data_IF_936292858008
#
_entry.id   IF_936292858008
#
_cell.length_a   1.000
_cell.length_b   1.000
_cell.length_c   1.000
_cell.angle_alpha   90.00
_cell.angle_beta   90.00
_cell.angle_gamma   90.00
#
_symmetry.space_group_name_H-M   'P 1'
#
loop_
_entity.id
_entity.type
_entity.pdbx_description
1 polymer ?
#
# COMPACT_ATOMS: atom_id res chain seq x y z
N UNK A 1 25.34 12.71 1.98
CA UNK A 1 24.71 11.58 1.63
C UNK A 1 23.16 11.67 2.16
N UNK A 2 22.61 12.28 2.85
CA UNK A 2 20.69 12.23 3.30
C UNK A 2 20.16 12.82 2.30
N UNK A 3 21.46 14.59 2.11
CA UNK A 3 21.22 15.47 1.02
C UNK A 3 20.43 14.98 -0.51
N UNK A 4 21.48 13.84 -1.03
CA UNK A 4 21.54 13.34 -2.11
C UNK A 4 20.59 11.69 -2.40
N UNK A 5 19.55 11.77 -1.04
CA UNK A 5 18.88 10.28 -1.40
C UNK A 5 17.40 10.46 -2.10
N UNK A 6 16.87 11.80 -2.19
CA UNK A 6 15.47 12.08 -3.05
C UNK A 6 15.35 11.30 -4.44
N UNK A 7 14.50 11.50 -4.38
CA UNK A 7 13.35 10.52 -5.72
C UNK A 7 14.24 11.50 -7.00
N UNK A 8 14.72 12.43 -7.27
CA UNK A 8 15.63 12.87 -8.38
C UNK A 8 16.74 12.84 -8.27
N UNK A 9 17.42 12.17 -7.69
CA UNK A 9 18.50 11.37 -7.74
C UNK A 9 18.59 9.75 -7.88
N UNK A 10 17.11 9.17 -7.06
CA UNK A 10 17.25 7.89 -8.07
C UNK A 10 17.16 7.60 -9.54
N UNK A 11 16.63 8.83 -9.77
CA UNK A 11 16.16 8.72 -10.92
C UNK A 11 16.91 9.16 -12.28
N UNK A 12 18.00 9.56 -11.38
CA UNK A 12 19.34 9.87 -12.54
C UNK A 12 20.28 8.97 -12.31
N UNK A 13 19.85 7.94 -11.27
CA UNK A 13 20.37 6.62 -11.25
C UNK A 13 19.63 5.30 -12.22
N UNK A 14 18.93 5.63 -12.48
CA UNK A 14 18.47 4.74 -13.14
C UNK A 14 18.78 4.98 -14.61
N UNK A 15 18.55 6.44 -14.88
CA UNK A 15 19.37 6.70 -16.55
C UNK A 15 20.84 5.97 -16.49
N UNK A 16 21.82 6.42 -15.20
CA UNK A 16 22.91 5.48 -15.75
C UNK A 16 22.95 4.26 -15.88
N UNK A 17 21.76 3.92 -15.07
CA UNK A 17 22.20 2.40 -15.27
C UNK A 17 20.92 2.04 -17.08
N UNK A 18 20.30 2.57 -16.97
CA UNK A 18 20.26 2.00 -18.39
C UNK A 18 21.21 2.91 -19.54
N UNK A 19 22.03 3.88 -19.45
CA UNK A 19 23.34 3.80 -20.11
C UNK A 19 24.52 2.89 -20.20
N UNK A 20 24.52 2.40 -19.02
CA UNK A 20 26.03 1.31 -18.63
C UNK A 20 25.04 -0.58 -19.08
N UNK A 21 24.10 -0.41 -18.87
CA UNK A 21 23.47 -1.73 -19.64
C UNK A 21 23.64 -1.56 -21.31
N UNK A 22 23.74 -0.38 -21.71
CA UNK A 22 23.28 -0.19 -23.03
C UNK A 22 22.25 -0.39 -23.96
N UNK A 23 20.80 -0.07 -22.73
CA UNK A 23 19.89 -0.05 -23.37
C UNK A 23 19.24 1.14 -24.00
N UNK A 24 18.24 1.19 -25.10
CA UNK A 24 17.79 2.46 -24.99
C UNK A 24 16.92 3.59 -24.98
N UNK A 25 16.74 2.60 -23.70
CA UNK A 25 15.88 3.28 -22.79
C UNK A 25 15.40 1.96 -22.29
N UNK A 26 14.69 3.01 -20.90
CA UNK A 26 14.21 2.31 -19.66
C UNK A 26 12.95 1.22 -19.72
N UNK A 27 13.30 0.24 -19.52
CA UNK A 27 11.89 -0.82 -19.49
C UNK A 27 11.52 -0.91 -17.56
N UNK A 28 10.40 -0.57 -16.96
CA UNK A 28 10.12 0.11 -15.85
C UNK A 28 8.50 -0.79 -15.37
N UNK A 29 8.29 -1.54 -14.06
CA UNK A 29 7.69 -1.44 -13.57
C UNK A 29 7.17 -1.23 -12.05
N UNK A 30 6.86 -0.21 -12.05
CA UNK A 30 6.61 0.85 -10.28
C UNK A 30 5.49 0.61 -9.59
N UNK A 31 5.94 0.10 -8.21
CA UNK A 31 4.63 0.07 -7.71
C UNK A 31 4.77 0.70 -6.42
N UNK A 32 3.55 1.06 -6.03
CA UNK A 32 3.06 2.32 -4.64
C UNK A 32 4.39 3.74 -4.94
N UNK A 33 5.36 3.65 -4.01
CA UNK A 33 6.54 5.02 -4.17
C UNK A 33 7.40 4.91 -5.71
N UNK A 34 7.30 3.52 -5.98
CA UNK A 34 7.95 2.98 -7.23
C UNK A 34 7.15 4.25 -8.42
N UNK A 35 5.95 4.68 -8.27
CA UNK A 35 4.97 5.25 -9.40
C UNK A 35 5.68 6.81 -9.15
N UNK A 36 5.70 6.99 -8.10
CA UNK A 36 6.20 8.84 -7.71
C UNK A 36 8.00 8.69 -8.41
N UNK A 37 8.80 7.75 -8.50
CA UNK A 37 10.18 7.30 -8.90
C UNK A 37 10.10 7.85 -10.48
N UNK A 38 9.08 6.15 -10.64
CA UNK A 38 8.68 6.24 -12.35
C UNK A 38 8.13 7.61 -12.97
N UNK A 39 6.90 8.84 -12.07
CA UNK A 39 6.62 9.44 -12.72
C UNK A 39 7.90 11.07 -12.87
N UNK A 40 8.71 10.78 -12.20
CA UNK A 40 9.87 11.42 -11.89
C UNK A 40 10.59 11.34 -13.52
N UNK A 41 11.30 10.33 -12.98
CA UNK A 41 11.77 9.82 -14.28
C UNK A 41 11.25 10.36 -15.41
N UNK A 42 10.15 9.53 -15.66
CA UNK A 42 9.47 10.30 -16.98
C UNK A 42 9.34 11.18 -17.34
N UNK A 43 9.00 12.58 -16.17
CA UNK A 43 9.15 13.93 -16.93
C UNK A 43 10.24 14.61 -16.46
N UNK A 44 11.51 13.94 -16.17
CA UNK A 44 12.59 14.73 -16.54
C UNK A 44 13.25 13.75 -17.72
N UNK A 45 13.32 12.70 -17.95
CA UNK A 45 13.63 11.95 -19.25
C UNK A 45 12.68 11.51 -19.96
N UNK A 46 11.82 12.17 -20.39
CA UNK A 46 10.93 11.82 -21.57
C UNK A 46 11.08 10.47 -22.31
N UNK A 47 12.24 10.70 -22.87
CA UNK A 47 12.94 9.90 -24.46
C UNK A 47 13.57 9.09 -23.73
N UNK A 48 14.11 8.47 -22.62
CA UNK A 48 14.21 7.24 -22.32
C UNK A 48 13.17 6.68 -21.71
N UNK A 49 11.78 7.01 -21.83
CA UNK A 49 10.49 6.25 -21.39
C UNK A 49 10.31 4.95 -22.03
N UNK A 50 10.67 3.95 -22.40
CA UNK A 50 10.25 2.95 -23.86
C UNK A 50 8.99 2.18 -23.31
N UNK A 51 9.28 1.45 -21.75
CA UNK A 51 8.23 0.44 -21.21
C UNK A 51 7.82 0.90 -19.79
N UNK A 52 6.70 1.59 -19.13
CA UNK A 52 6.90 1.73 -18.02
C UNK A 52 5.28 1.99 -17.72
N UNK A 53 5.31 0.66 -16.70
CA UNK A 53 3.83 0.96 -16.12
C UNK A 53 3.82 0.92 -14.70
N UNK A 54 3.55 2.05 -14.45
CA UNK A 54 3.24 2.29 -13.09
C UNK A 54 1.56 2.07 -12.04
N UNK A 55 1.96 1.45 -11.19
CA UNK A 55 0.36 0.33 -10.19
C UNK A 55 0.98 0.74 -9.00
N UNK A 56 -0.64 0.91 -8.80
CA UNK A 56 -0.80 1.47 -7.04
C UNK A 56 -0.46 3.20 -7.27
N UNK A 57 -0.38 4.08 -7.75
CA UNK A 57 -0.26 5.36 -8.02
C UNK A 57 -0.62 5.81 -7.19
N UNK A 58 0.81 6.92 -6.68
CA UNK A 58 0.30 8.33 -6.09
C UNK A 58 0.37 9.51 -6.83
N UNK A 59 -0.30 10.37 -6.10
CA UNK A 59 -0.13 12.18 -6.57
C UNK A 59 1.08 12.61 -6.66
N UNK A 60 2.00 12.46 -7.36
CA UNK A 60 3.22 12.90 -7.65
C UNK A 60 2.91 14.41 -7.07
N UNK A 61 2.19 15.35 -7.49
CA UNK A 61 2.36 16.97 -6.96
C UNK A 61 2.46 16.95 -5.94
N UNK A 62 1.15 16.44 -5.28
CA UNK A 62 0.45 16.39 -4.18
C UNK A 62 1.98 16.15 -3.03
N UNK A 63 2.77 14.73 -3.31
CA UNK A 63 3.68 14.18 -2.81
C UNK A 63 5.26 15.38 -2.29
N UNK A 64 5.19 15.71 -3.77
CA UNK A 64 6.08 16.67 -4.02
C UNK A 64 5.95 18.06 -3.18
N UNK A 65 4.42 19.09 -3.30
CA UNK A 65 4.59 19.95 -3.02
C UNK A 65 3.52 20.49 -1.52
N UNK A 66 3.22 19.69 -1.57
CA UNK A 66 2.35 19.21 0.03
C UNK A 66 1.92 17.97 0.84
N UNK A 67 2.97 17.61 1.56
CA UNK A 67 2.78 16.25 1.87
C UNK A 67 1.38 16.02 2.96
N UNK A 68 0.98 17.16 3.65
CA UNK A 68 -0.32 16.92 4.30
C UNK A 68 -1.42 16.60 3.60
N UNK A 69 -1.28 17.51 2.59
CA UNK A 69 -2.20 16.94 1.28
C UNK A 69 -1.92 15.78 1.14
N UNK A 70 -1.15 15.19 0.61
CA UNK A 70 -0.53 13.70 0.05
C UNK A 70 -1.26 12.70 1.29
N UNK A 71 -1.42 12.96 2.27
CA UNK A 71 -1.53 12.16 3.52
C UNK A 71 -3.12 12.32 3.71
N UNK A 72 -3.85 13.44 3.45
CA UNK A 72 -5.21 13.13 3.27
C UNK A 72 -5.64 12.51 1.92
N UNK A 73 -4.96 12.95 0.88
CA UNK A 73 -5.44 11.93 -0.32
C UNK A 73 -5.06 10.31 -0.25
N UNK A 74 -4.20 9.80 -0.11
CA UNK A 74 -4.51 8.37 0.73
C UNK A 74 -5.20 7.77 1.50
N UNK A 75 -5.80 8.28 1.98
CA UNK A 75 -7.08 7.68 2.88
C UNK A 75 -8.11 7.66 2.52
N UNK A 76 -8.46 8.34 0.90
CA UNK A 76 -9.88 8.71 0.49
C UNK A 76 -10.78 7.11 0.26
N UNK A 77 -9.72 6.17 0.38
CA UNK A 77 -10.18 4.56 -0.28
C UNK A 77 -10.25 3.63 0.67
N UNK A 78 -9.93 4.06 1.94
CA UNK A 78 -9.69 3.11 2.64
C UNK A 78 -10.89 2.45 4.00
N UNK A 79 -11.93 3.84 3.84
CA UNK A 79 -13.22 3.26 3.82
C UNK A 79 -13.93 2.04 3.10
N UNK A 80 -13.64 2.63 2.22
CA UNK A 80 -14.17 1.35 0.50
C UNK A 80 -13.03 -0.03 1.07
N UNK A 81 -11.93 0.54 1.24
CA UNK A 81 -11.90 -1.13 1.34
C UNK A 81 -11.88 -1.74 2.78
N UNK A 82 -11.87 -1.22 3.68
CA UNK A 82 -12.52 -1.42 4.85
C UNK A 82 -13.86 -2.19 4.97
N UNK A 83 -14.84 -1.10 4.03
CA UNK A 83 -15.89 -1.62 3.92
C UNK A 83 -16.38 -3.52 3.36
N UNK A 84 -14.97 -3.07 2.15
CA UNK A 84 -15.10 -4.74 1.01
C UNK A 84 -14.46 -6.08 2.26
N UNK A 85 -13.87 -5.69 3.11
CA UNK A 85 -13.16 -6.52 3.96
C UNK A 85 -14.75 -7.20 5.21
N UNK A 86 -15.31 -6.31 5.60
CA UNK A 86 -16.62 -6.38 5.92
C UNK A 86 -17.71 -7.01 5.33
N UNK A 87 -17.73 -6.78 4.09
CA UNK A 87 -18.82 -7.55 3.05
C UNK A 87 -18.62 -8.54 2.61
N UNK A 88 -17.09 -9.11 2.26
CA UNK A 88 -16.52 -10.47 1.87
C UNK A 88 -16.54 -11.56 2.74
N UNK A 89 -16.45 -10.88 4.33
CA UNK A 89 -16.50 -11.54 5.05
C UNK A 89 -17.72 -11.81 5.25
N UNK A 90 -18.87 -11.09 5.12
CA UNK A 90 -20.01 -11.29 5.46
C UNK A 90 -20.81 -12.73 4.66
N UNK A 91 -20.27 -11.99 2.94
CA UNK A 91 -20.73 -13.11 1.82
C UNK A 91 -20.03 -14.39 2.01
N UNK A 92 -18.86 -14.65 2.09
CA UNK A 92 -18.10 -15.99 2.44
C UNK A 92 -19.10 -17.02 3.86
N UNK A 93 -19.53 -16.51 4.88
CA UNK A 93 -19.92 -17.02 6.07
C UNK A 93 -19.08 -17.50 7.01
N UNK A 94 -20.46 -18.48 7.77
CA UNK A 94 -19.17 -18.66 9.08
C UNK A 94 -17.86 -19.92 8.69
N UNK A 95 -18.67 -21.18 7.47
CA UNK A 95 -17.61 -21.77 7.33
C UNK A 95 -15.84 -21.37 7.03
N UNK A 96 -16.10 -19.83 6.35
CA UNK A 96 -14.63 -19.31 6.04
C UNK A 96 -14.50 -18.23 6.73
N UNK A 97 -15.08 -17.35 6.97
CA UNK A 97 -14.92 -15.75 7.42
C UNK A 97 -15.28 -16.11 9.37
N UNK A 98 -14.47 -16.16 10.62
CA UNK A 98 -15.19 -16.34 12.11
C UNK A 98 -16.14 -15.08 12.18
N UNK A 99 -16.12 -13.70 11.35
CA UNK A 99 -16.72 -12.96 11.58
C UNK A 99 -18.12 -12.89 11.05
N UNK A 100 -18.28 -14.14 10.51
CA UNK A 100 -19.80 -13.61 9.68
C UNK A 100 -20.38 -14.43 11.23
N UNK A 101 -20.17 -14.87 11.81
CA UNK A 101 -21.21 -14.95 12.86
C UNK A 101 -21.33 -14.28 14.46
N UNK A 102 -22.44 -13.83 14.86
CA UNK A 102 -22.84 -13.21 16.01
C UNK A 102 -22.11 -13.98 17.19
N UNK A 103 -21.65 -13.65 17.90
CA UNK A 103 -21.51 -14.20 19.55
C UNK A 103 -22.25 -15.37 20.01
N UNK A 104 -23.60 -15.43 19.41
CA UNK A 104 -25.03 -16.15 19.64
C UNK A 104 -25.15 -16.85 18.67
N UNK A 105 -24.40 -16.91 17.22
CA UNK A 105 -24.19 -18.11 16.78
C UNK A 105 -25.03 -17.65 15.57
N UNK A 106 -25.61 -16.34 15.35
CA UNK A 106 -26.84 -15.88 14.19
C UNK A 106 -25.76 -15.74 13.13
N UNK A 107 -26.47 -15.61 12.08
CA UNK A 107 -25.40 -14.55 10.99
C UNK A 107 -26.09 -13.24 10.84
N UNK A 108 -24.08 -12.84 10.53
CA UNK A 108 -23.97 -11.53 11.21
C UNK A 108 -24.15 -10.54 9.84
N UNK A 109 -24.51 -9.58 9.91
CA UNK A 109 -24.50 -8.11 9.02
C UNK A 109 -23.31 -7.30 9.08
N UNK A 110 -23.28 -6.82 7.72
CA UNK A 110 -22.49 -6.02 7.85
C UNK A 110 -22.47 -4.28 8.87
N UNK A 111 -23.54 -4.20 8.88
CA UNK A 111 -23.95 -3.11 9.75
C UNK A 111 -23.51 -3.45 11.43
N UNK A 112 -23.88 -4.64 11.30
CA UNK A 112 -23.64 -5.44 12.76
C UNK A 112 -22.30 -5.63 12.99
N UNK A 113 -21.69 -6.45 12.43
CA UNK A 113 -20.00 -6.49 11.88
C UNK A 113 -19.21 -5.22 11.97
N UNK A 114 -19.64 -4.01 11.76
CA UNK A 114 -19.15 -2.63 11.92
C UNK A 114 -19.35 -2.08 13.36
N UNK A 115 -20.27 -2.30 13.94
CA UNK A 115 -20.76 -1.78 15.51
C UNK A 115 -19.69 -2.81 16.15
N UNK A 116 -20.19 -3.91 15.56
CA UNK A 116 -19.10 -4.80 16.93
C UNK A 116 -17.81 -4.73 16.44
N UNK A 117 -17.07 -4.16 15.50
CA UNK A 117 -16.03 -3.66 15.63
C UNK A 117 -15.24 -1.83 16.66
N UNK A 118 -16.39 -1.39 16.26
CA UNK A 118 -16.01 -0.10 16.75
C UNK A 118 -16.31 -0.37 18.03
N UNK A 119 -17.67 -1.10 19.08
CA UNK A 119 -17.43 -1.57 20.02
C UNK A 119 -16.13 -2.44 20.79
N UNK A 120 -15.40 -3.11 20.23
CA UNK A 120 -13.88 -3.72 20.49
C UNK A 120 -13.18 -2.37 20.72
N UNK A 121 -12.90 -1.40 19.54
CA UNK A 121 -12.06 -0.48 19.64
C UNK A 121 -12.50 0.22 20.92
N UNK A 122 -13.55 0.74 21.39
CA UNK A 122 -14.42 1.54 21.92
C UNK A 122 -13.58 1.52 23.71
N UNK A 123 -13.61 -0.47 23.91
CA UNK A 123 -13.43 -1.22 24.77
C UNK A 123 -11.73 -1.12 25.07
N UNK A 124 -11.19 -1.50 24.28
CA UNK A 124 -9.74 -1.19 24.00
C UNK A 124 -9.19 0.04 24.37
N UNK A 125 -10.39 0.87 24.27
CA UNK A 125 -9.46 2.41 24.22
C UNK A 125 -10.00 2.85 25.82
N UNK A 126 -10.93 2.30 26.57
CA UNK A 126 -11.09 2.12 27.91
C UNK A 126 -10.53 1.72 28.71
N UNK A 127 -10.35 0.15 28.74
CA UNK A 127 -9.67 -1.00 29.10
C UNK A 127 -8.56 -1.67 28.21
N UNK A 128 -7.19 -1.08 27.78
CA UNK A 128 -6.47 -1.20 27.32
C UNK A 128 -6.09 -3.29 27.44
N UNK A 129 -5.79 -3.95 26.57
CA UNK A 129 -5.64 -5.56 26.95
C UNK A 129 -4.02 -5.86 27.48
N UNK A 130 -3.83 -6.70 28.66
CA UNK A 130 -2.95 -6.70 29.29
C UNK A 130 -2.22 -8.11 28.26
N UNK A 131 -0.96 -8.08 27.77
CA UNK A 131 -1.29 -9.63 26.83
C UNK A 131 0.41 -10.04 28.38
N UNK A 132 0.13 -10.98 28.97
CA UNK A 132 1.12 -11.45 29.68
C UNK A 132 2.34 -12.68 29.27
N UNK A 133 1.88 -13.04 27.93
CA UNK A 133 2.82 -14.21 27.15
C UNK A 133 2.65 -13.97 25.47
N UNK A 134 3.97 -13.62 25.14
CA UNK A 134 3.64 -13.92 23.49
C UNK A 134 4.80 -13.92 23.03
N UNK A 135 4.98 -14.29 21.56
CA UNK A 135 6.21 -14.52 21.43
C UNK A 135 7.72 -12.92 21.33
N UNK A 136 7.00 -11.96 21.60
CA UNK A 136 7.73 -10.66 21.56
C UNK A 136 7.57 -10.19 23.25
N UNK A 137 6.97 -10.98 24.18
CA UNK A 137 7.24 -10.85 25.17
C UNK A 137 5.90 -10.20 26.06
N UNK A 138 5.50 -9.91 26.98
CA UNK A 138 4.31 -8.77 27.53
C UNK A 138 4.50 -7.76 27.20
N UNK A 139 3.02 -7.26 27.07
CA UNK A 139 2.67 -5.89 26.51
C UNK A 139 1.49 -5.77 26.67
N UNK A 140 1.19 -4.05 25.69
CA UNK A 140 -0.39 -3.77 26.36
C UNK A 140 -1.01 -3.65 24.75
N UNK A 141 -2.02 -3.76 24.30
CA UNK A 141 -2.99 -3.47 23.27
C UNK A 141 -4.04 -2.74 23.41
N UNK A 142 -3.80 -1.36 22.81
CA UNK A 142 -5.11 0.02 22.84
C UNK A 142 -5.85 -0.26 21.78
N UNK A 143 -6.83 0.73 21.73
CA UNK A 143 -7.97 0.87 20.20
C UNK A 143 -6.75 0.92 19.28
N UNK A 144 -5.62 1.96 19.00
CA UNK A 144 -4.80 2.98 17.89
C UNK A 144 -4.02 1.48 17.58
N UNK A 145 -3.58 0.81 18.57
CA UNK A 145 -2.81 -0.71 18.07
C UNK A 145 -3.83 -1.81 17.27
N UNK A 146 -4.95 -2.13 17.87
CA UNK A 146 -5.61 -2.81 17.08
C UNK A 146 -5.97 -2.02 15.42
N UNK A 147 -6.65 -0.69 15.41
CA UNK A 147 -6.66 0.19 14.38
C UNK A 147 -5.95 -0.03 13.66
N UNK A 148 -4.45 0.26 13.65
CA UNK A 148 -3.43 0.62 12.66
C UNK A 148 -2.77 -1.03 12.11
N UNK A 149 -3.41 -2.05 12.80
CA UNK A 149 -3.05 -3.26 12.48
C UNK A 149 -4.53 -3.54 11.33
N UNK A 150 -5.76 -3.05 11.78
CA UNK A 150 -6.50 -3.75 10.63
C UNK A 150 -6.41 -3.26 9.77
N UNK A 151 -5.73 -1.46 9.67
CA UNK A 151 -5.44 -0.54 8.64
C UNK A 151 -4.09 -1.32 7.63
N UNK A 152 -3.58 -1.86 8.25
CA UNK A 152 -2.48 -2.43 7.54
C UNK A 152 -2.57 -3.85 7.22
N UNK A 153 -3.44 -5.12 7.24
CA UNK A 153 -4.28 -5.79 6.57
C UNK A 153 -5.50 -5.16 5.14
N UNK A 154 -5.07 -4.32 5.39
CA UNK A 154 -6.39 -3.79 4.09
C UNK A 154 -5.59 -3.35 2.89
N UNK A 155 -4.25 -3.29 2.94
CA UNK A 155 -2.82 -3.73 2.09
C UNK A 155 -3.45 -5.28 1.37
N UNK A 156 -3.77 -5.88 2.21
CA UNK A 156 -3.40 -7.56 1.86
C UNK A 156 -4.35 -7.85 2.22
N UNK A 157 -5.48 -7.98 1.13
CA UNK A 157 -7.00 -9.37 1.09
C UNK A 157 -6.55 -10.75 1.41
N UNK A 158 -5.93 -10.78 0.79
CA UNK A 158 -5.49 -12.37 0.92
C UNK A 158 -5.34 -13.13 2.54
N UNK A 159 -5.32 -12.09 3.12
CA UNK A 159 -5.15 -12.57 4.68
C UNK A 159 -5.92 -12.38 5.90
N UNK A 160 -7.30 -11.37 4.86
CA UNK A 160 -8.50 -11.61 5.47
C UNK A 160 -9.17 -12.22 6.67
N UNK A 161 -9.12 -13.48 6.46
CA UNK A 161 -9.06 -14.77 6.70
C UNK A 161 -8.43 -14.97 8.07
N UNK A 162 -7.38 -14.79 7.95
CA UNK A 162 -6.50 -14.37 8.96
C UNK A 162 -6.74 -13.70 9.90
N UNK A 163 -6.90 -12.11 9.30
CA UNK A 163 -7.35 -11.22 10.45
C UNK A 163 -8.60 -11.38 11.19
N UNK A 164 -9.63 -11.81 10.56
CA UNK A 164 -11.25 -12.42 11.26
C UNK A 164 -10.76 -13.54 12.27
N UNK A 165 -10.31 -14.54 12.06
CA UNK A 165 -9.81 -15.16 13.02
C UNK A 165 -9.49 -14.63 14.39
N UNK A 166 -8.07 -13.90 14.03
CA UNK A 166 -7.45 -12.79 15.11
C UNK A 166 -8.36 -11.67 15.44
N UNK A 167 -9.19 -11.44 14.94
CA UNK A 167 -10.27 -10.18 15.91
C UNK A 167 -11.14 -10.88 16.73
N UNK A 168 -11.82 -12.27 15.93
CA UNK A 168 -12.43 -12.70 17.20
C UNK A 168 -11.56 -12.83 18.70
N UNK A 169 -10.40 -13.29 18.69
CA UNK A 169 -9.56 -13.38 19.26
C UNK A 169 -9.00 -12.52 20.48
N UNK A 170 -9.27 -11.56 19.74
CA UNK A 170 -8.96 -10.29 20.80
C UNK A 170 -10.33 -9.89 21.23
N UNK A 171 -11.61 -10.09 20.29
CA UNK A 171 -12.75 -9.75 21.28
C UNK A 171 -12.98 -10.56 22.55
N UNK A 172 -12.33 -11.95 22.84
CA UNK A 172 -12.58 -12.79 23.98
C UNK A 172 -11.15 -12.71 25.16
N UNK A 173 -10.43 -11.52 24.39
CA UNK A 173 -8.92 -10.99 25.35
C UNK A 173 -7.67 -11.95 24.95
N UNK A 174 -7.61 -12.91 23.89
CA UNK A 174 -6.86 -13.30 23.47
C UNK A 174 -5.76 -12.19 22.67
N UNK A 175 -5.14 -11.65 22.93
CA UNK A 175 -4.10 -10.82 22.41
C UNK A 175 -2.93 -11.37 21.82
N UNK A 176 -2.17 -12.86 22.30
CA UNK A 176 -1.27 -12.82 22.00
C UNK A 176 -0.77 -13.16 20.63
N UNK A 177 -1.68 -13.16 19.58
CA UNK A 177 -0.82 -12.95 18.20
C UNK A 177 -1.23 -11.62 18.02
N UNK A 178 -1.85 -10.91 18.40
CA UNK A 178 -1.96 -9.45 18.32
C UNK A 178 -0.62 -8.70 18.66
N UNK A 179 0.09 -8.95 19.86
CA UNK A 179 1.07 -8.11 20.20
C UNK A 179 2.09 -8.16 19.09
N UNK A 180 2.92 -9.33 19.23
CA UNK A 180 3.82 -9.54 18.02
C UNK A 180 3.37 -8.69 16.79
N UNK A 181 2.33 -9.01 15.90
CA UNK A 181 2.08 -8.86 14.77
C UNK A 181 2.25 -6.90 14.99
N UNK A 182 1.64 -6.41 16.08
CA UNK A 182 1.87 -4.68 16.08
C UNK A 182 3.30 -4.34 16.11
N UNK A 183 3.94 -5.14 16.81
CA UNK A 183 5.13 -4.48 17.48
C UNK A 183 5.62 -4.81 16.28
N UNK A 184 5.46 -5.67 15.74
CA UNK A 184 7.02 -5.64 14.09
C UNK A 184 6.06 -4.83 13.41
N UNK A 185 4.68 -4.75 12.98
CA UNK A 185 4.47 -4.17 12.22
C UNK A 185 4.65 -1.99 12.32
N UNK A 186 4.43 -1.98 13.68
CA UNK A 186 4.22 -0.65 13.69
C UNK A 186 5.55 -0.13 14.64
N UNK A 187 6.48 -0.97 15.26
CA UNK A 187 7.86 -0.17 15.87
C UNK A 187 8.88 -0.76 14.58
N UNK A 188 8.59 -2.08 14.25
CA UNK A 188 10.11 -2.83 13.58
C UNK A 188 10.61 -3.50 14.06
N UNK A 189 10.42 -3.74 15.44
CA UNK A 189 11.11 -4.44 16.81
C UNK A 189 10.91 -5.43 16.72
N UNK A 190 11.73 -6.52 16.90
CA UNK A 190 11.63 -8.23 17.49
C UNK A 190 12.34 -8.01 18.29
N UNK A 191 12.34 -7.60 20.04
CA UNK A 191 13.22 -8.03 20.86
C UNK A 191 13.87 -9.18 20.94
N UNK A 192 15.26 -9.57 20.52
CA UNK A 192 16.03 -10.49 20.76
C UNK A 192 16.14 -10.94 21.77
N UNK A 193 15.83 -12.94 22.25
CA UNK A 193 15.71 -13.02 23.69
C UNK A 193 16.59 -12.33 24.37
N UNK A 194 16.00 -11.73 25.79
CA UNK A 194 17.00 -11.25 26.66
C UNK A 194 18.32 -11.92 27.27
N UNK A 195 18.22 -13.18 26.59
CA UNK A 195 19.41 -14.44 26.95
C UNK A 195 20.44 -14.34 26.12
N UNK A 196 20.21 -13.59 25.05
CA UNK A 196 21.68 -13.12 24.00
C UNK A 196 22.56 -12.35 24.70
N UNK A 197 24.09 -12.75 24.42
CA UNK A 197 24.95 -11.80 24.93
C UNK A 197 25.12 -10.30 24.12
N UNK A 198 25.48 -9.45 24.54
CA UNK A 198 25.64 -7.93 24.18
C UNK A 198 26.45 -8.20 22.83
N UNK A 199 27.42 -9.01 22.64
CA UNK A 199 28.34 -8.67 21.44
C UNK A 199 27.63 -9.50 20.27
N UNK A 200 26.61 -10.14 20.26
CA UNK A 200 26.25 -10.90 19.38
C UNK A 200 24.32 -9.72 19.20
N UNK A 201 23.97 -9.02 19.93
CA UNK A 201 23.52 -8.01 19.64
C UNK A 201 24.27 -7.49 18.31
N UNK A 202 23.86 -8.61 17.12
CA UNK A 202 24.10 -7.77 15.79
C UNK A 202 23.13 -6.87 15.69
N UNK A 203 23.88 -5.87 15.02
CA UNK A 203 23.29 -4.73 14.42
C UNK A 203 21.77 -4.99 13.62
N UNK A 204 20.86 -5.08 14.49
CA UNK A 204 19.58 -5.44 14.25
C UNK A 204 19.45 -5.23 12.95
N UNK A 205 19.28 -6.48 11.88
CA UNK A 205 18.33 -6.73 10.77
C UNK A 205 16.89 -5.89 11.02
N UNK A 206 17.15 -4.87 10.99
CA UNK A 206 15.48 -3.88 10.86
C UNK A 206 14.59 -4.40 9.30
N UNK A 207 14.20 -5.32 8.95
CA UNK A 207 14.26 -5.82 7.65
C UNK A 207 13.26 -5.04 7.42
N UNK A 208 12.85 -3.92 7.01
CA UNK A 208 11.72 -2.92 6.17
C UNK A 208 11.87 -1.79 5.50
N UNK A 209 10.65 -1.46 5.38
CA UNK A 209 10.57 0.35 5.15
C UNK A 209 10.96 0.75 6.63
N UNK A 210 12.29 1.71 7.03
CA UNK A 210 12.83 2.06 8.12
C UNK A 210 12.15 3.35 7.65
N UNK A 211 12.08 3.74 8.97
CA UNK A 211 11.97 5.57 9.32
C UNK A 211 13.40 6.11 9.07
N UNK A 212 14.11 5.45 8.91
CA UNK A 212 15.77 5.80 8.70
C UNK A 212 15.86 5.86 6.88
N UNK A 213 15.17 4.97 6.07
CA UNK A 213 15.13 4.80 4.48
C UNK A 213 14.31 5.63 4.50
N UNK A 214 12.78 6.01 4.97
CA UNK A 214 11.70 6.53 4.35
C UNK A 214 11.82 7.84 4.55
N UNK A 215 12.18 8.27 5.79
CA UNK A 215 12.28 10.03 5.79
C UNK A 215 13.20 10.59 5.13
N UNK A 216 14.39 10.13 5.18
CA UNK A 216 15.77 11.04 3.87
C UNK A 216 14.85 11.13 2.54
N UNK A 217 14.45 10.01 2.32
CA UNK A 217 13.52 10.58 0.76
C UNK A 217 12.05 11.55 0.63
N UNK A 218 10.70 10.80 1.38
CA UNK A 218 9.81 11.64 1.73
C UNK A 218 10.26 13.02 2.17
N UNK A 219 10.73 12.97 3.30
CA UNK A 219 10.13 14.27 3.82
C UNK A 219 11.69 15.32 2.97
N UNK A 220 12.47 14.85 2.41
CA UNK A 220 13.74 15.12 1.45
C UNK A 220 12.88 15.88 0.05
N UNK A 221 11.82 14.99 -0.75
CA UNK A 221 11.44 15.59 -1.85
C UNK A 221 10.25 16.29 -1.72
N UNK A 222 9.18 16.34 -0.33
CA UNK A 222 8.49 17.64 0.05
C UNK A 222 9.15 18.93 0.16
N UNK A 223 7.95 19.70 0.30
CA UNK A 223 8.74 20.90 1.25
C UNK A 223 9.28 20.96 2.48
N UNK A 224 9.36 22.53 2.77
CA UNK A 224 9.23 22.02 4.79
C UNK A 224 7.74 22.39 5.12
N UNK A 225 7.33 21.54 5.81
CA UNK A 225 6.19 21.59 6.48
C UNK A 225 6.10 22.80 7.71
N UNK A 226 5.76 23.76 7.33
CA UNK A 226 5.96 25.11 8.26
C UNK A 226 4.42 25.51 8.59
N UNK A 227 4.03 24.48 9.79
CA UNK A 227 2.94 24.85 10.75
C UNK A 227 3.01 24.86 12.11
N UNK A 228 2.07 25.07 12.90
CA UNK A 228 2.19 25.22 14.35
C UNK A 228 1.97 23.70 15.28
N UNK A 229 2.26 23.58 16.39
CA UNK A 229 2.05 22.80 16.97
C UNK A 229 0.21 22.10 16.91
N UNK A 230 -0.68 23.17 17.14
CA UNK A 230 -1.95 23.59 17.33
C UNK A 230 -2.37 23.11 15.77
N UNK A 231 -1.81 23.64 14.82
CA UNK A 231 -2.17 22.89 13.47
C UNK A 231 -2.07 21.62 13.23
N UNK A 232 -0.81 21.18 13.50
CA UNK A 232 -0.63 19.86 13.74
C UNK A 232 -2.01 18.80 14.20
N UNK A 233 -1.89 18.95 15.57
CA UNK A 233 -3.02 18.72 16.62
C UNK A 233 -4.50 18.48 15.50
N UNK A 234 -4.66 19.59 15.17
CA UNK A 234 -5.71 19.61 14.11
C UNK A 234 -6.10 18.66 12.73
N UNK A 235 -4.85 18.67 12.60
CA UNK A 235 -4.79 17.67 10.99
C UNK A 235 -4.76 16.60 11.52
N UNK A 236 -3.86 16.03 12.82
CA UNK A 236 -4.01 15.07 13.22
C UNK A 236 -5.26 14.19 13.84
N UNK A 237 -5.91 14.88 14.30
CA UNK A 237 -7.83 14.36 14.64
C UNK A 237 -8.42 14.79 12.78
N UNK A 238 -8.55 15.58 12.29
CA UNK A 238 -9.13 15.33 10.98
C UNK A 238 -8.64 14.07 10.44
N UNK A 239 -7.73 13.86 10.21
CA UNK A 239 -6.51 12.33 10.05
C UNK A 239 -7.47 10.98 10.50
N UNK A 240 -7.46 11.11 12.12
CA UNK A 240 -8.51 10.39 12.60
C UNK A 240 -9.86 10.00 12.29
N UNK A 241 -10.86 11.28 11.80
CA UNK A 241 -11.83 11.11 11.62
C UNK A 241 -12.08 10.51 9.67
N UNK A 242 -10.79 10.55 9.32
CA UNK A 242 -11.46 9.93 7.62
C UNK A 242 -11.51 8.59 7.31
N UNK A 243 -10.74 7.54 8.71
CA UNK A 243 -10.80 6.43 8.70
C UNK A 243 -9.93 5.44 9.57
N UNK A 244 -9.96 4.54 9.60
CA UNK A 244 -8.91 3.75 10.37
C UNK A 244 -7.39 3.53 10.04
N UNK A 245 -6.83 4.14 10.72
CA UNK A 245 -4.98 4.40 10.31
C UNK A 245 -4.88 5.27 10.33
N UNK A 246 -5.56 5.92 10.00
CA UNK A 246 -5.74 8.14 9.79
C UNK A 246 -4.59 8.78 10.33
N UNK A 247 -4.48 8.17 12.18
CA UNK A 247 -3.85 8.76 12.84
C UNK A 247 -2.39 8.33 12.88
N UNK A 248 -1.87 7.22 11.88
CA UNK A 248 -0.78 6.68 11.41
C UNK A 248 -0.45 7.41 10.58
N UNK A 249 -1.46 7.37 9.31
CA UNK A 249 -0.94 8.22 8.30
C UNK A 249 -0.25 9.75 8.79
N UNK A 250 -0.62 10.14 9.34
CA UNK A 250 -0.45 11.81 10.00
C UNK A 250 0.50 11.41 10.67
N UNK A 251 0.90 10.44 11.38
CA UNK A 251 2.14 10.45 11.99
C UNK A 251 3.92 10.39 10.74
N UNK A 252 3.66 9.50 9.96
CA UNK A 252 4.20 9.23 8.87
C UNK A 252 4.41 10.58 8.49
N UNK A 253 3.63 11.09 8.04
CA UNK A 253 3.51 12.84 7.27
C UNK A 253 4.00 14.10 8.15
N UNK A 254 3.59 13.60 9.77
CA UNK A 254 3.76 14.32 10.42
C UNK A 254 5.35 14.82 11.02
N UNK A 255 6.34 13.37 11.12
CA UNK A 255 7.54 13.29 10.52
C UNK A 255 8.26 14.39 10.10
N UNK A 256 7.84 15.09 8.86
CA UNK A 256 8.89 16.10 8.05
C UNK A 256 8.54 17.46 8.53
N UNK A 257 7.67 17.29 9.57
CA UNK A 257 7.57 18.61 10.26
C UNK A 257 8.83 18.83 10.79
N UNK A 258 9.42 17.97 11.54
CA UNK A 258 10.89 18.41 12.64
C UNK A 258 11.92 17.57 11.57
N UNK A 259 12.06 17.27 10.04
CA UNK A 259 12.86 17.19 9.37
C UNK A 259 14.05 18.04 9.24
N UNK A 260 15.28 18.03 9.52
CA UNK A 260 15.98 19.16 8.97
C UNK A 260 16.89 19.61 8.19
N UNK A 261 16.17 19.08 6.71
CA UNK A 261 17.03 19.04 5.36
C UNK A 261 16.10 18.50 4.23
N UNK A 262 16.42 19.13 3.30
CA UNK A 262 15.57 18.79 1.94
C UNK A 262 16.39 17.84 0.88
N UNK A 263 15.97 16.93 0.04
CA UNK A 263 16.88 16.83 -1.09
C UNK A 263 17.74 17.85 -1.59
N UNK A 264 18.86 17.71 -2.24
CA UNK A 264 19.52 18.45 -3.19
C UNK A 264 18.46 18.91 -4.42
N UNK A 265 18.30 18.35 -4.61
CA UNK A 265 17.44 18.20 -6.03
C UNK A 265 15.79 17.72 -5.95
N UNK A 266 14.85 18.58 -6.38
CA UNK A 266 13.56 18.28 -6.01
C UNK A 266 12.80 18.69 -7.53
N UNK A 267 11.75 17.96 -7.83
CA UNK A 267 11.12 17.84 -8.57
C UNK A 267 9.46 18.47 -8.37
N UNK A 268 9.78 19.98 -8.18
CA UNK A 268 8.28 20.76 -8.25
C UNK A 268 7.09 20.33 -8.86
N UNK A 269 7.82 20.66 -10.40
CA UNK A 269 6.60 20.45 -11.59
C UNK A 269 7.49 20.71 -12.70
N UNK A 270 7.15 20.83 -14.09
CA UNK A 270 5.51 20.81 -14.31
C UNK A 270 5.27 19.33 -14.03
N UNK A 271 3.74 18.95 -13.74
CA UNK A 271 2.98 17.88 -13.33
C UNK A 271 2.65 17.65 -14.53
N UNK A 272 1.67 18.90 -15.18
CA UNK A 272 1.00 18.69 -16.46
C UNK A 272 1.28 19.04 -17.62
N UNK A 273 0.78 18.28 -18.76
CA UNK A 273 0.83 19.19 -20.16
C UNK A 273 0.68 20.63 -20.26
N UNK A 274 -0.14 21.16 -19.94
CA UNK A 274 -0.70 22.49 -19.66
C UNK A 274 0.15 23.50 -19.44
N UNK A 275 1.03 22.74 -18.18
CA UNK A 275 2.59 23.52 -16.82
C UNK A 275 3.69 23.76 -18.10
N UNK A 276 3.65 22.27 -19.22
CA UNK A 276 5.02 22.27 -20.05
C UNK A 276 5.38 20.97 -19.44
N UNK A 277 5.16 19.91 -18.87
CA UNK A 277 5.46 18.43 -18.96
C UNK A 277 5.44 18.07 -19.94
N UNK A 278 6.66 17.15 -20.53
CA UNK A 278 6.92 16.90 -21.83
C UNK A 278 6.30 15.99 -22.39
N UNK A 279 5.97 15.46 -23.54
CA UNK A 279 5.94 14.24 -23.84
C UNK A 279 6.57 12.82 -23.52
N UNK A 280 5.82 11.81 -23.39
CA UNK A 280 7.19 10.50 -23.50
C UNK A 280 7.18 9.89 -24.46
N UNK A 281 8.25 9.47 -24.70
CA UNK A 281 8.93 8.29 -25.94
C UNK A 281 7.78 7.33 -25.88
N UNK A 282 7.20 6.87 -24.97
CA UNK A 282 6.16 5.59 -25.04
C UNK A 282 4.98 5.73 -23.95
N UNK A 283 3.94 5.70 -24.28
CA UNK A 283 2.44 5.77 -23.52
C UNK A 283 3.40 5.06 -22.05
N UNK A 284 2.72 5.65 -20.86
CA UNK A 284 2.93 5.57 -19.85
C UNK A 284 1.78 4.39 -19.09
N UNK A 285 1.58 3.00 -18.86
CA UNK A 285 0.55 2.51 -18.55
C UNK A 285 -0.02 2.81 -16.75
N UNK A 286 -0.69 3.93 -16.36
CA UNK A 286 -1.25 3.44 -15.38
C UNK A 286 -2.13 2.74 -14.56
N UNK A 287 -2.24 2.31 -13.78
CA UNK A 287 -2.42 0.76 -12.79
C UNK A 287 -3.14 1.22 -11.62
N UNK A 288 -4.91 1.42 -11.44
CA UNK A 288 -5.07 1.84 -10.11
C UNK A 288 -6.42 0.76 -9.86
N UNK A 289 -6.01 0.68 -8.42
CA UNK A 289 -7.37 -0.11 -7.69
C UNK A 289 -8.38 0.75 -7.74
N UNK A 290 -10.09 0.16 -7.71
CA UNK A 290 -11.15 1.30 -7.16
C UNK A 290 -11.15 0.91 -5.74
N UNK A 291 -10.72 0.38 -5.14
CA UNK A 291 -10.29 0.56 -3.43
C UNK A 291 -9.09 0.12 -3.15
N UNK A 292 -7.95 0.55 -3.90
CA UNK A 292 -6.70 0.88 -3.17
C UNK A 292 -6.82 1.49 -2.07
N UNK A 293 -6.02 1.10 -0.74
CA UNK A 293 -6.81 2.14 0.11
C UNK A 293 -5.27 2.69 0.79
N UNK A 294 -4.47 2.86 -0.14
CA UNK A 294 -3.11 3.80 -0.21
C UNK A 294 -2.54 4.80 -1.28
N UNK A 295 -3.40 4.46 -2.48
CA UNK A 295 -2.97 4.74 -3.65
C UNK A 295 -4.18 4.95 -4.18
N UNK A 296 -4.93 5.73 -3.86
CA UNK A 296 -6.65 5.73 -3.69
C UNK A 296 -6.72 5.67 -5.76
N UNK A 297 -7.68 5.58 -6.68
CA UNK A 297 -7.80 5.52 -7.69
C UNK A 297 -7.81 6.90 -8.25
N UNK A 298 -8.58 7.97 -7.50
CA UNK A 298 -8.33 9.16 -8.03
C UNK A 298 -7.04 9.92 -8.11
N UNK A 299 -6.15 9.58 -7.50
CA UNK A 299 -4.66 9.62 -7.64
C UNK A 299 -4.33 8.89 -9.19
N UNK A 300 -4.60 7.95 -9.42
CA UNK A 300 -4.31 7.80 -10.86
C UNK A 300 -5.03 7.96 -12.04
N UNK A 301 -5.82 8.38 -11.98
CA UNK A 301 -7.02 9.25 -12.95
C UNK A 301 -6.22 11.17 -12.83
N UNK A 302 -5.95 11.23 -11.65
CA UNK A 302 -5.21 12.70 -12.13
C UNK A 302 -3.96 12.54 -12.61
N UNK A 303 -3.37 11.78 -12.16
CA UNK A 303 -1.64 11.13 -12.56
C UNK A 303 -1.96 11.72 -14.28
N UNK A 304 -2.99 9.88 -14.42
CA UNK A 304 -3.11 9.96 -16.14
C UNK A 304 -3.59 11.33 -16.76
N UNK A 305 -4.33 11.95 -16.34
CA UNK A 305 -4.86 13.31 -16.93
C UNK A 305 -3.94 14.07 -16.79
N UNK A 306 -2.75 13.98 -15.85
CA UNK A 306 -2.11 15.63 -15.63
C UNK A 306 -0.98 15.23 -17.11
N UNK A 307 -0.43 13.78 -17.19
CA UNK A 307 0.86 13.49 -18.62
C UNK A 307 0.12 13.33 -19.46
N UNK A 308 -1.76 13.37 -19.83
CA UNK A 308 -1.90 13.62 -20.89
C UNK A 308 -2.09 12.24 -21.81
N UNK A 309 -3.36 12.04 -22.30
CA UNK A 309 -3.54 10.92 -23.34
C UNK A 309 -2.81 10.26 -24.55
N UNK A 310 -2.12 11.68 -25.00
CA UNK A 310 -0.66 11.02 -25.49
C UNK A 310 0.56 10.27 -25.55
N UNK A 311 0.63 10.34 -24.00
CA UNK A 311 1.83 9.74 -23.36
C UNK A 311 1.23 8.71 -22.12
N UNK A 312 -0.28 8.73 -22.03
CA UNK A 312 -0.50 7.71 -20.80
C UNK A 312 -1.40 7.27 -21.42
N UNK A 313 -1.98 6.37 -20.49
CA UNK A 313 -3.39 5.73 -20.40
C UNK A 313 -3.61 4.99 -19.23
N UNK A 314 -4.63 4.94 -18.57
CA UNK A 314 -5.19 4.18 -17.19
C UNK A 314 -5.90 2.77 -17.88
N UNK A 315 -5.31 1.97 -16.51
CA UNK A 315 -6.24 0.46 -16.29
C UNK A 315 -6.37 0.34 -14.61
N UNK A 316 -8.08 0.66 -14.96
CA UNK A 316 -8.32 0.56 -13.80
C UNK A 316 -8.78 -1.62 -13.32
N UNK A 317 -8.17 -1.64 -12.01
CA UNK A 317 -8.79 -3.04 -11.75
C UNK A 317 -9.33 -2.95 -10.51
N UNK A 318 -10.62 -3.71 -10.75
CA UNK A 318 -11.40 -3.74 -9.53
C UNK A 318 -10.96 -4.35 -8.72
N UNK A 319 -11.19 -4.14 -7.24
CA UNK A 319 -10.59 -5.11 -6.25
C UNK A 319 -10.16 -4.30 -5.05
N UNK A 320 -9.64 -4.79 -4.38
CA UNK A 320 -9.43 -4.36 -2.57
C UNK A 320 -7.52 -4.57 -2.99
N UNK A 321 -6.91 -3.64 -1.93
CA UNK A 321 -5.40 -4.10 -1.48
C UNK A 321 -4.83 -3.39 -2.24
N UNK A 322 -3.54 -3.11 -1.79
CA UNK A 322 -2.00 -2.64 -2.39
C UNK A 322 -1.32 -3.73 -2.91
N UNK A 323 -0.66 -3.59 -4.50
CA UNK A 323 -1.00 -2.51 -5.84
C UNK A 323 -2.31 -4.02 -6.27
N UNK A 324 -2.36 -3.48 -7.61
CA UNK A 324 -2.86 -4.40 -7.87
C UNK A 324 -2.90 -6.37 -8.41
N UNK A 325 -1.46 -6.67 -8.20
CA UNK A 325 -1.03 -8.08 -7.34
C UNK A 325 -1.70 -8.75 -5.99
N UNK A 326 -2.28 -7.62 -5.42
CA UNK A 326 -3.19 -7.84 -4.11
C UNK A 326 -4.42 -8.20 -4.20
N UNK A 327 -4.83 -8.31 -5.21
CA UNK A 327 -6.25 -8.91 -5.69
C UNK A 327 -6.44 -9.16 -7.21
N UNK A 328 -5.36 -10.15 -7.71
CA UNK A 328 -5.02 -10.78 -8.94
C UNK A 328 -6.40 -10.75 -9.72
N UNK A 329 -5.51 -10.35 -11.13
CA UNK A 329 -6.79 -10.32 -12.29
C UNK A 329 -5.76 -10.84 -13.60
N UNK A 330 -6.51 -12.04 -13.77
CA UNK A 330 -5.59 -12.46 -15.47
C UNK A 330 -5.77 -11.37 -16.39
N UNK A 331 -6.88 -10.58 -16.66
CA UNK A 331 -7.19 -9.41 -17.32
C UNK A 331 -6.04 -8.29 -17.05
N UNK A 332 -5.76 -7.95 -16.22
CA UNK A 332 -4.67 -6.97 -15.75
C UNK A 332 -3.45 -7.71 -16.28
N UNK A 333 -2.91 -8.91 -15.73
CA UNK A 333 -1.48 -9.24 -15.91
C UNK A 333 -1.75 -9.77 -17.50
N UNK A 334 -2.78 -9.86 -18.27
CA UNK A 334 -2.60 -9.46 -19.96
C UNK A 334 -2.38 -8.59 -20.43
N UNK A 335 -2.69 -7.65 -20.28
CA UNK A 335 -2.68 -6.13 -20.25
C UNK A 335 -0.86 -5.58 -20.54
N UNK A 336 -0.98 -6.06 -19.29
CA UNK A 336 0.91 -5.25 -18.74
C UNK A 336 1.60 -6.72 -19.58
N UNK A 337 1.46 -7.48 -19.74
CA UNK A 337 2.45 -8.39 -20.29
C UNK A 337 2.55 -7.77 -22.16
N UNK A 338 0.98 -7.71 -22.29
CA UNK A 338 0.87 -7.51 -23.89
C UNK A 338 1.80 -6.20 -24.05
N UNK A 339 1.87 -4.94 -23.35
CA UNK A 339 2.30 -3.61 -23.12
C UNK A 339 3.75 -3.67 -23.33
N UNK A 340 4.01 -4.51 -22.40
CA UNK A 340 5.84 -5.27 -22.32
C UNK A 340 6.58 -5.53 -23.44
N UNK A 341 5.94 -6.43 -23.59
CA UNK A 341 5.93 -7.88 -24.69
C UNK A 341 5.81 -7.36 -26.09
N UNK A 342 4.73 -6.61 -26.86
CA UNK A 342 4.03 -6.59 -27.69
C UNK A 342 3.79 -5.00 -28.07
N UNK A 343 4.24 -3.85 -26.69
CA UNK A 343 4.14 -2.52 -26.95
C UNK A 343 2.18 -2.09 -27.56
N UNK A 344 1.57 -3.00 -26.90
CA UNK A 344 -0.06 -2.70 -26.83
C UNK A 344 0.12 -1.89 -25.98
N UNK A 345 -0.54 -0.61 -26.01
CA UNK A 345 -1.05 0.28 -25.07
C UNK A 345 -2.76 0.06 -25.07
N UNK A 346 -3.29 -0.11 -23.57
CA UNK A 346 -4.42 -0.67 -23.73
C UNK A 346 -5.66 0.92 -23.84
N UNK A 347 -6.98 0.52 -24.10
CA UNK A 347 -7.88 1.92 -24.57
C UNK A 347 -7.71 2.24 -22.90
N UNK A 348 -7.32 4.10 -23.01
CA UNK A 348 -7.94 4.83 -21.87
C UNK A 348 -9.15 4.42 -20.88
N UNK A 349 -8.85 4.13 -19.96
CA UNK A 349 -10.03 3.84 -19.15
C UNK A 349 -10.38 2.07 -18.88
N UNK A 350 -9.75 1.08 -19.67
CA UNK A 350 -9.99 -0.33 -19.61
C UNK A 350 -9.97 -0.67 -17.77
N UNK A 351 -11.02 -1.32 -17.98
CA UNK A 351 -11.92 -2.50 -16.72
C UNK A 351 -11.27 -3.67 -16.35
N UNK A 352 -10.91 -4.09 -15.31
CA UNK A 352 -10.35 -5.67 -15.59
C UNK A 352 -11.23 -5.69 -14.11
N UNK A 353 -11.21 -7.21 -14.00
CA UNK A 353 -11.90 -7.87 -12.95
C UNK A 353 -11.23 -9.01 -12.18
N UNK A 354 -11.14 -8.87 -10.64
CA UNK A 354 -9.96 -9.92 -10.22
C UNK A 354 -10.64 -11.43 -10.43
N UNK A 355 -10.14 -12.18 -10.22
CA UNK A 355 -10.25 -13.61 -9.83
C UNK A 355 -11.18 -13.56 -9.13
N UNK A 356 -12.12 -14.74 -9.18
CA UNK A 356 -13.21 -15.18 -8.45
C UNK A 356 -12.36 -15.81 -7.11
N UNK A 357 -13.52 -15.00 -6.00
CA UNK A 357 -12.67 -15.97 -4.29
C UNK A 357 -11.22 -15.97 -4.49
N UNK A 358 -10.76 -14.99 -4.83
CA UNK A 358 -9.24 -15.15 -3.90
C UNK A 358 -9.27 -14.98 -2.77
N UNK A 359 -9.64 -13.95 -2.40
CA UNK A 359 -10.03 -13.33 -0.83
C UNK A 359 -10.50 -14.50 0.24
N UNK A 360 -11.75 -15.21 0.23
CA UNK A 360 -11.84 -16.65 0.94
C UNK A 360 -12.48 -17.30 -0.36
N UNK A 361 -11.06 -18.32 -0.51
CA UNK A 361 -11.58 -19.31 -1.48
C UNK A 361 -12.18 -20.50 -1.24
N UNK A 362 -13.07 -21.27 -2.32
CA UNK A 362 -14.10 -22.21 -2.41
C UNK A 362 -13.25 -23.16 -3.33
N UNK A 363 -13.83 -24.50 -3.30
CA UNK A 363 -13.78 -25.45 -4.14
C UNK A 363 -14.02 -25.51 -5.33
N UNK A 364 -15.07 -24.61 -5.59
CA UNK A 364 -15.17 -24.11 -7.23
C UNK A 364 -14.23 -22.97 -7.37
N UNK A 365 -13.17 -22.44 -6.50
CA UNK A 365 -12.23 -21.47 -6.88
C UNK A 365 -10.92 -22.51 -7.39
N UNK A 366 -10.67 -23.01 -7.04
CA UNK A 366 -9.36 -24.40 -7.43
C UNK A 366 -10.09 -25.08 -8.37
N UNK A 367 -10.93 -25.23 -8.96
CA UNK A 367 -11.47 -26.09 -10.31
C UNK A 367 -11.53 -25.58 -11.33
N UNK A 368 -11.57 -24.04 -11.05
CA UNK A 368 -11.72 -22.60 -12.33
C UNK A 368 -10.65 -22.45 -12.87
N UNK A 369 -9.36 -22.39 -11.60
CA UNK A 369 -8.12 -22.20 -12.38
C UNK A 369 -7.66 -23.37 -13.29
N UNK A 370 -8.07 -24.55 -12.30
CA UNK A 370 -7.40 -25.97 -13.29
C UNK A 370 -8.02 -26.04 -14.68
N UNK A 371 -9.12 -25.20 -15.14
CA UNK A 371 -9.80 -24.80 -16.24
C UNK A 371 -8.75 -23.78 -17.15
N UNK A 372 -7.70 -23.15 -16.76
CA UNK A 372 -6.84 -22.13 -17.19
C UNK A 372 -5.72 -22.82 -18.33
N UNK A 373 -6.21 -22.38 -19.52
CA UNK A 373 -4.76 -22.67 -20.19
C UNK A 373 -3.12 -22.29 -19.25
N UNK A 374 -2.36 -23.72 -20.11
CA UNK A 374 -1.13 -23.55 -19.47
C UNK A 374 -0.39 -21.82 -19.20
N UNK A 375 -0.65 -21.93 -20.52
CA UNK A 375 -0.16 -19.83 -20.43
C UNK A 375 -0.82 -19.33 -19.63
N UNK A 376 -2.15 -18.99 -19.27
CA UNK A 376 -3.03 -17.78 -18.69
C UNK A 376 -2.69 -18.39 -17.23
N UNK A 377 -2.24 -19.80 -16.92
CA UNK A 377 -1.76 -20.32 -15.62
C UNK A 377 -0.40 -19.51 -14.87
N UNK A 378 0.20 -20.28 -15.78
CA UNK A 378 1.57 -19.36 -15.59
C UNK A 378 1.88 -18.06 -15.52
N UNK A 379 1.22 -17.23 -16.03
CA UNK A 379 0.71 -15.50 -16.19
C UNK A 379 0.41 -15.21 -14.71
N UNK A 380 -0.97 -16.07 -14.28
CA UNK A 380 -1.80 -15.76 -12.65
C UNK A 380 -0.66 -15.84 -11.87
N UNK A 381 0.12 -17.17 -11.67
CA UNK A 381 0.76 -17.44 -10.93
C UNK A 381 2.32 -16.81 -10.86
N UNK A 382 3.15 -16.02 -11.94
CA UNK A 382 3.61 -15.04 -11.79
C UNK A 382 2.67 -13.99 -11.04
N UNK A 383 1.64 -13.22 -11.26
CA UNK A 383 1.01 -12.09 -10.58
C UNK A 383 0.95 -12.28 -9.05
N UNK A 384 0.55 -13.78 -8.55
CA UNK A 384 0.58 -14.58 -7.34
C UNK A 384 2.29 -14.13 -6.99
N UNK A 385 2.89 -14.45 -6.89
CA UNK A 385 4.20 -14.39 -6.97
C UNK A 385 4.94 -13.07 -6.89
N UNK A 386 4.64 -12.34 -7.64
CA UNK A 386 4.78 -10.47 -7.71
C UNK A 386 4.04 -10.44 -6.64
N UNK A 387 2.92 -10.52 -5.89
CA UNK A 387 2.18 -10.27 -4.83
C UNK A 387 2.43 -10.67 -3.66
N UNK A 388 2.97 -11.61 -3.43
CA UNK A 388 3.65 -12.39 -2.52
C UNK A 388 5.10 -12.24 -2.27
N UNK A 389 5.53 -11.03 -3.21
CA UNK A 389 6.99 -10.93 -2.92
C UNK A 389 6.52 -9.27 -2.52
N UNK A 390 5.58 -8.63 -2.75
CA UNK A 390 5.40 -7.43 -1.89
C UNK A 390 4.84 -7.64 -0.63
N UNK A 391 3.68 -9.14 -0.72
CA UNK A 391 3.35 -9.31 0.78
C UNK A 391 5.07 -9.40 1.95
N UNK A 392 5.96 -10.42 1.04
CA UNK A 392 6.86 -10.56 1.74
C UNK A 392 8.10 -9.45 1.89
N UNK A 393 7.73 -8.38 1.12
CA UNK A 393 8.61 -7.38 1.63
C UNK A 393 7.95 -6.55 2.38
N UNK A 394 6.93 -6.90 3.15
CA UNK A 394 5.89 -6.39 4.70
C UNK A 394 5.95 -7.01 5.27
N UNK A 395 5.66 -8.41 5.50
CA UNK A 395 6.23 -9.23 6.96
C UNK A 395 7.56 -10.13 6.48
N UNK A 396 8.43 -10.23 5.75
CA UNK A 396 9.90 -11.00 5.89
C UNK A 396 10.87 -9.92 6.07
N UNK A 397 10.32 -8.72 6.48
CA UNK A 397 10.66 -8.14 7.18
C UNK A 397 10.01 -7.56 8.77
#
# INVERSE_FOLDING_TARGET
>A
MLRNSGTVAVAKDMERIVQVLGEDGLNYLGYSYGTVLGATFAAIRPNLVKRMVLDGVYDGEAYYNDVLQWGRSALQNMNKTFAGFVSTCIEAGPARCALATTKTNKTETAEGLTKRLDALYTKLGKEPLIVGDSSTGPGIIQANHAQSAVSAFMYFPEQWQGLAQALVQLEQGDGKYWYPMFSNFVYGILPEPYTQNVFNRSMQNLPGNTRESQYPIMCGDAPQVDITIEEYADYFREMGRLGPGGEQVALIVGGCRGWPFRATERYTGPWTVKEGLQKTRFPIMFVGLDADPVTPLPSAVKMNRAFGFESSTLLIQQGFGHPSTSHPSLCTAKNIRDYFVHGIVPINGTYCTPEPGWIFPTNTTHSKRSMLSRRDRTLLEAVEELGGVSSRLAFSL
#
